data_IF_472874633430
#
_entry.id   IF_472874633430
#
_cell.length_a   1.000
_cell.length_b   1.000
_cell.length_c   1.000
_cell.angle_alpha   90.00
_cell.angle_beta   90.00
_cell.angle_gamma   90.00
#
_symmetry.space_group_name_H-M   'P 1'
#
loop_
_entity.id
_entity.type
_entity.pdbx_description
1 polymer ?
#
# COMPACT_ATOMS: atom_id res chain seq x y z
N UNK A 1 -5.13 8.65 4.93
CA UNK A 1 -3.90 7.74 3.64
C UNK A 1 -4.38 7.77 2.84
N UNK A 2 -3.48 7.98 1.52
CA UNK A 2 -3.25 8.06 0.17
C UNK A 2 -2.66 6.27 -0.32
N UNK A 3 -3.69 5.79 -1.60
CA UNK A 3 -3.08 4.46 -2.69
C UNK A 3 -2.71 5.27 -3.69
N UNK A 4 -1.60 4.82 -4.31
CA UNK A 4 -1.46 5.15 -5.21
C UNK A 4 -1.48 4.13 -6.44
N UNK A 5 -2.29 4.13 -7.36
CA UNK A 5 -2.25 2.86 -8.49
C UNK A 5 -2.62 2.81 -9.55
N UNK A 6 -2.92 2.01 -10.71
CA UNK A 6 -3.31 2.15 -12.22
C UNK A 6 -4.85 3.07 -11.85
N UNK A 7 -5.32 3.51 -13.19
CA UNK A 7 -6.95 3.85 -13.02
C UNK A 7 -7.58 2.54 -12.92
N UNK A 8 -7.22 1.52 -13.61
CA UNK A 8 -7.83 0.43 -13.97
C UNK A 8 -8.08 -0.78 -12.19
N UNK A 9 -7.23 -0.41 -11.87
CA UNK A 9 -6.85 -0.89 -10.09
C UNK A 9 -7.70 -0.20 -9.47
N UNK A 10 -7.57 1.12 -9.44
CA UNK A 10 -8.64 1.85 -8.39
C UNK A 10 -9.97 1.74 -8.57
N UNK A 11 -10.19 1.29 -9.78
CA UNK A 11 -11.79 0.79 -10.31
C UNK A 11 -12.19 -0.47 -9.85
N UNK A 12 -11.20 -1.24 -9.63
CA UNK A 12 -11.59 -2.48 -9.18
C UNK A 12 -11.52 -2.72 -7.66
N UNK A 13 -10.84 -1.92 -7.27
CA UNK A 13 -10.41 -1.76 -5.66
C UNK A 13 -12.08 -0.89 -4.85
N UNK A 14 -12.51 0.43 -5.76
CA UNK A 14 -13.36 0.54 -5.38
C UNK A 14 -15.15 -0.76 -5.72
N UNK A 15 -14.73 -1.47 -6.68
CA UNK A 15 -16.11 -2.47 -6.71
C UNK A 15 -16.26 -3.84 -5.73
N UNK A 16 -14.66 -4.32 -5.55
CA UNK A 16 -14.48 -5.36 -5.11
C UNK A 16 -13.50 -5.11 -3.55
N UNK A 17 -13.07 -4.05 -3.19
CA UNK A 17 -12.34 -3.75 -2.18
C UNK A 17 -10.75 -4.20 -2.16
N UNK A 18 -10.12 -3.99 -1.24
CA UNK A 18 -8.88 -4.39 -1.39
C UNK A 18 -7.94 -5.59 -1.41
N UNK A 19 -7.20 -5.74 -2.28
CA UNK A 19 -6.53 -7.32 -1.94
C UNK A 19 -4.89 -6.91 -1.86
N UNK A 20 -4.70 -7.79 -0.42
CA UNK A 20 -2.91 -7.41 -0.31
C UNK A 20 -2.15 -7.81 -1.62
N UNK A 21 -0.82 -7.89 -1.52
CA UNK A 21 0.24 -8.09 -2.47
C UNK A 21 0.57 -9.61 -2.02
N UNK A 22 1.52 -10.18 -2.70
CA UNK A 22 2.04 -11.49 -1.82
C UNK A 22 3.13 -11.14 -1.02
N UNK A 23 3.73 -10.22 -1.44
CA UNK A 23 5.54 -10.04 -0.39
C UNK A 23 5.04 -8.29 -1.07
N UNK A 24 6.28 -7.92 -0.34
CA UNK A 24 6.46 -6.37 -0.82
C UNK A 24 7.80 -6.29 0.34
N UNK A 25 7.78 -4.62 0.49
CA UNK A 25 8.98 -4.26 1.27
C UNK A 25 8.93 -4.45 2.91
N UNK A 26 7.71 -4.60 3.18
CA UNK A 26 6.99 -4.69 4.53
C UNK A 26 6.78 -6.41 4.79
N UNK A 27 6.76 -7.25 3.57
CA UNK A 27 5.94 -8.27 3.59
C UNK A 27 4.40 -8.32 3.43
N UNK A 28 3.69 -9.34 2.93
CA UNK A 28 2.21 -8.90 2.38
C UNK A 28 1.67 -7.90 2.80
N UNK A 29 0.72 -7.12 2.43
CA UNK A 29 -0.02 -6.13 2.70
C UNK A 29 -1.12 -5.41 1.80
N UNK A 30 -1.65 -4.42 2.08
CA UNK A 30 -1.74 -2.75 1.06
C UNK A 30 -0.99 -1.88 1.72
N UNK A 31 -0.34 -1.15 0.79
CA UNK A 31 0.54 -0.23 0.76
C UNK A 31 0.01 1.09 0.82
N UNK A 32 0.45 2.08 1.59
CA UNK A 32 -0.83 3.52 1.84
C UNK A 32 0.50 4.22 2.45
N UNK A 33 0.23 5.88 2.06
CA UNK A 33 0.88 7.10 2.39
C UNK A 33 0.19 7.77 3.17
N UNK A 34 0.73 8.68 4.32
CA UNK A 34 -0.28 9.34 4.89
C UNK A 34 0.77 11.15 3.68
N UNK A 35 1.52 11.29 2.86
CA UNK A 35 1.79 12.39 2.03
C UNK A 35 1.09 11.72 0.39
N UNK A 36 0.23 12.65 -0.18
CA UNK A 36 -0.21 12.21 -1.54
C UNK A 36 0.60 12.64 -2.80
N UNK A 37 2.11 13.21 -2.43
CA UNK A 37 2.68 13.67 -3.43
C UNK A 37 3.59 12.23 -3.55
N UNK A 38 3.66 11.13 -2.47
CA UNK A 38 4.62 9.91 -2.36
C UNK A 38 3.59 9.03 -2.83
N UNK A 39 2.28 9.02 -2.75
CA UNK A 39 1.39 7.89 -3.15
C UNK A 39 1.01 8.17 -4.76
N UNK A 40 0.99 9.38 -5.33
CA UNK A 40 0.90 9.57 -6.82
C UNK A 40 1.77 9.17 -7.49
N UNK A 41 2.85 9.18 -7.32
CA UNK A 41 4.40 8.24 -8.44
C UNK A 41 3.92 7.14 -8.14
N UNK A 42 3.16 6.15 -7.35
CA UNK A 42 2.77 5.06 -7.63
C UNK A 42 1.68 4.36 -9.05
N UNK A 43 1.51 3.52 -9.91
CA UNK A 43 2.73 2.81 -9.40
C UNK A 43 4.47 3.17 -10.39
N UNK A 44 5.29 3.25 -9.93
CA UNK A 44 6.44 3.82 -10.30
C UNK A 44 6.42 3.53 -12.06
N UNK A 45 6.59 2.70 -12.48
CA UNK A 45 6.79 1.87 -13.72
C UNK A 45 4.87 1.67 -14.05
N UNK A 46 4.56 2.86 -14.90
CA UNK A 46 3.08 2.97 -15.46
C UNK A 46 2.96 2.19 -16.46
N UNK A 47 2.13 1.05 -16.49
CA UNK A 47 1.75 0.16 -18.23
C UNK A 47 0.83 1.27 -18.91
N UNK A 48 1.55 1.02 -20.40
CA UNK A 48 1.53 2.12 -21.65
C UNK A 48 0.11 2.35 -21.59
N UNK A 49 -1.34 1.64 -21.41
CA UNK A 49 -2.33 1.38 -21.64
C UNK A 49 -3.26 2.39 -20.46
N UNK A 50 -2.31 2.67 -19.39
CA UNK A 50 -2.94 2.98 -17.75
C UNK A 50 -2.69 4.66 -17.74
N UNK A 51 -3.56 5.14 -16.58
CA UNK A 51 -3.13 6.33 -15.80
C UNK A 51 -2.59 6.28 -14.44
N UNK A 52 -2.22 6.85 -14.10
CA UNK A 52 -2.22 6.62 -12.11
C UNK A 52 -3.67 7.10 -11.68
N UNK A 53 -4.10 6.74 -10.85
CA UNK A 53 -4.97 7.35 -9.63
C UNK A 53 -4.80 7.21 -8.18
N UNK A 54 -4.85 7.61 -7.73
CA UNK A 54 -5.04 8.30 -5.91
C UNK A 54 -6.17 7.97 -5.55
N UNK A 55 -6.35 6.79 -4.76
CA UNK A 55 -7.50 6.48 -3.61
C UNK A 55 -7.35 7.46 -2.64
N UNK A 56 -7.97 8.23 -1.81
CA UNK A 56 -8.24 8.78 -0.45
C UNK A 56 -8.79 7.97 0.63
N UNK A 57 -8.08 7.51 1.82
CA UNK A 57 -8.63 6.20 2.43
C UNK A 57 -8.97 7.09 3.82
N UNK A 58 -9.97 6.23 4.50
CA UNK A 58 -10.23 6.51 5.99
C UNK A 58 -9.75 5.07 6.65
N UNK A 59 -8.74 4.84 6.97
CA UNK A 59 -8.27 3.93 7.96
C UNK A 59 -7.75 3.83 9.74
N UNK A 60 -8.80 2.60 9.99
CA UNK A 60 -8.27 2.50 11.09
C UNK A 60 -6.78 1.27 11.49
N UNK A 61 -6.15 2.20 11.87
CA UNK A 61 -4.31 0.82 11.97
C UNK A 61 -4.73 0.15 13.25
N UNK A 62 -5.39 0.31 14.18
CA UNK A 62 -5.24 -0.61 15.65
C UNK A 62 -3.78 -0.17 15.81
N UNK A 63 -2.90 -1.41 16.59
CA UNK A 63 -1.87 -1.45 17.10
C UNK A 63 -0.98 -1.44 15.60
N UNK A 64 0.17 -0.35 15.86
CA UNK A 64 1.34 -0.50 15.40
C UNK A 64 2.70 -0.60 15.00
N UNK A 65 3.62 -1.25 14.90
CA UNK A 65 4.98 -1.05 14.76
C UNK A 65 6.04 -0.74 13.82
N UNK A 66 6.58 0.47 14.38
CA UNK A 66 7.94 1.07 14.17
C UNK A 66 8.56 0.14 13.11
N UNK A 67 8.86 0.16 12.16
CA UNK A 67 9.68 -0.40 11.05
C UNK A 67 10.81 0.86 10.05
N UNK A 68 12.40 0.92 10.50
CA UNK A 68 12.63 2.25 10.41
C UNK A 68 14.26 1.85 9.50
N UNK A 69 14.67 0.50 10.06
CA UNK A 69 15.35 0.32 9.19
C UNK A 69 15.71 -0.90 8.09
N UNK A 70 15.69 -1.34 6.77
CA UNK A 70 16.24 -2.43 6.24
C UNK A 70 16.88 -3.25 6.94
N UNK A 71 16.28 -5.14 7.12
CA UNK A 71 16.95 -5.92 7.85
C UNK A 71 16.02 -5.97 9.33
N UNK A 72 14.90 -5.20 9.23
CA UNK A 72 14.43 -5.05 10.67
C UNK A 72 14.16 -6.57 10.77
N UNK A 73 13.96 -6.94 12.23
CA UNK A 73 13.85 -8.19 12.30
C UNK A 73 12.26 -8.58 12.31
N UNK A 74 11.60 -8.07 12.47
CA UNK A 74 10.23 -7.61 11.65
C UNK A 74 9.56 -7.75 10.58
N UNK A 75 10.37 -7.27 9.92
CA UNK A 75 10.73 -6.14 8.28
C UNK A 75 9.50 -7.00 8.11
N UNK A 76 9.31 -8.24 7.92
CA UNK A 76 8.09 -9.29 6.90
C UNK A 76 6.76 -9.61 7.51
N UNK A 77 7.56 -9.88 8.82
CA UNK A 77 6.58 -10.95 9.85
C UNK A 77 5.74 -10.36 11.10
N UNK A 78 6.16 -8.93 11.06
CA UNK A 78 5.19 -7.98 12.01
C UNK A 78 3.57 -8.52 12.26
N UNK A 79 3.23 -8.73 10.93
CA UNK A 79 1.67 -9.33 11.31
C UNK A 79 1.60 -10.95 11.92
N UNK A 80 2.67 -11.25 12.25
CA UNK A 80 2.40 -12.92 12.42
C UNK A 80 2.96 -12.84 14.29
N UNK A 81 3.32 -11.33 14.70
CA UNK A 81 3.11 -11.30 16.25
C UNK A 81 2.10 -10.02 16.20
N UNK A 82 1.02 -10.08 16.35
CA UNK A 82 -0.17 -9.11 16.21
C UNK A 82 0.21 -7.97 16.17
N UNK A 83 0.56 -6.93 15.64
CA UNK A 83 1.05 -5.83 15.17
C UNK A 83 0.00 -5.66 13.50
#
# INVERSE_FOLDING_TARGET
>A
MYHGTTQTAALNIKKHGFQRSKDGMLGPGVYISRSFEKAQRYPIKLPVNEQRAVLKLRVRVGKVKKIDRQGHPLQKTWHQHGY
#
